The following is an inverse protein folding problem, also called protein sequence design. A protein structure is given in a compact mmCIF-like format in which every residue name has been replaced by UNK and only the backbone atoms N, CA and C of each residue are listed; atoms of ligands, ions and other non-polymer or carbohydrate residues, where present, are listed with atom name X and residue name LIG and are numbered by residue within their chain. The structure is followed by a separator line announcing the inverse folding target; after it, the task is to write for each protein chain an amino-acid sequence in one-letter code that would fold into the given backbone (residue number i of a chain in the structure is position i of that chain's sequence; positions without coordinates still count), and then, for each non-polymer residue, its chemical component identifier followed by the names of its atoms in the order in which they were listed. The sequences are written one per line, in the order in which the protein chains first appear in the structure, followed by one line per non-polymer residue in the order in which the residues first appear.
data_IF_292155456683
#
_entry.id   IF_292155456683
#
_cell.length_a   1.000
_cell.length_b   1.000
_cell.length_c   1.000
_cell.angle_alpha   90.00
_cell.angle_beta   90.00
_cell.angle_gamma   90.00
#
_symmetry.space_group_name_H-M   'P 1'
#
loop_
_entity.id
_entity.type
_entity.pdbx_description
1 polymer ?
#
# COMPACT_ATOMS: atom_id res chain seq x y z
N UNK A 1 11.80 3.97 9.10
CA UNK A 1 11.89 5.72 8.77
C UNK A 1 12.85 6.19 8.92
N UNK A 2 14.05 6.83 8.04
CA UNK A 2 15.04 7.42 7.92
C UNK A 2 14.85 9.07 8.42
N UNK A 3 15.54 9.06 9.47
CA UNK A 3 15.98 10.35 10.31
C UNK A 3 16.61 11.21 9.62
N UNK A 4 17.25 11.50 8.62
CA UNK A 4 18.35 11.75 7.94
C UNK A 4 18.07 13.07 7.70
N UNK A 5 18.57 14.40 7.47
CA UNK A 5 18.28 15.65 7.70
C UNK A 5 19.18 15.64 6.19
N UNK A 6 18.50 16.48 5.16
CA UNK A 6 18.82 16.47 3.89
C UNK A 6 20.40 17.02 3.66
N UNK A 7 20.93 17.65 4.11
CA UNK A 7 22.45 17.71 4.32
C UNK A 7 23.24 17.00 3.69
N UNK A 8 23.02 15.54 3.59
CA UNK A 8 24.08 14.34 3.18
C UNK A 8 22.99 13.15 2.12
N UNK A 9 23.50 13.25 1.19
CA UNK A 9 23.11 12.37 0.26
C UNK A 9 23.38 10.77 0.48
N UNK A 10 22.33 10.13 1.22
CA UNK A 10 22.25 8.44 2.07
C UNK A 10 21.46 7.80 1.21
N UNK A 11 22.45 6.78 0.76
CA UNK A 11 21.40 5.77 -0.62
C UNK A 11 20.78 4.79 0.50
N UNK A 12 20.04 3.84 -0.06
CA UNK A 12 19.02 3.02 0.08
C UNK A 12 19.68 1.64 -1.24
N UNK A 13 19.97 0.62 -0.61
CA UNK A 13 20.95 -0.38 -1.27
C UNK A 13 20.02 -1.67 -1.07
N UNK A 14 20.02 -2.86 -1.89
CA UNK A 14 19.69 -3.89 -1.88
C UNK A 14 19.85 -4.48 -0.43
N UNK A 15 20.68 -4.75 0.13
CA UNK A 15 21.11 -5.07 1.82
C UNK A 15 20.22 -4.35 2.37
N UNK A 16 20.14 -3.11 2.30
CA UNK A 16 19.59 -2.25 3.71
C UNK A 16 18.32 -2.56 3.32
N UNK A 17 17.42 -2.91 2.17
CA UNK A 17 16.14 -3.59 2.18
C UNK A 17 16.23 -4.76 2.17
N UNK A 18 16.64 -5.79 2.24
CA UNK A 18 16.59 -6.61 3.02
C UNK A 18 16.52 -7.29 4.18
N UNK A 19 17.36 -6.27 4.69
CA UNK A 19 16.87 -6.45 5.89
C UNK A 19 16.27 -5.83 6.94
N UNK A 20 15.21 -4.68 6.11
CA UNK A 20 13.67 -4.83 6.83
C UNK A 20 12.77 -5.73 6.20
N UNK A 21 12.92 -6.52 4.98
CA UNK A 21 11.47 -6.99 3.88
C UNK A 21 12.07 -8.48 4.65
N UNK A 22 12.91 -9.02 4.82
CA UNK A 22 12.84 -10.31 5.69
C UNK A 22 12.22 -10.60 6.54
N UNK A 23 12.05 -9.37 7.84
CA UNK A 23 11.26 -9.75 9.06
C UNK A 23 9.75 -9.09 8.41
N UNK A 24 9.41 -8.59 7.54
CA UNK A 24 8.93 -7.84 7.20
C UNK A 24 7.56 -8.88 6.84
N UNK A 25 8.37 -10.01 5.76
CA UNK A 25 7.59 -11.48 5.57
C UNK A 25 7.23 -12.09 6.02
N UNK A 26 8.10 -12.19 7.23
CA UNK A 26 7.96 -13.38 7.97
C UNK A 26 6.48 -13.07 9.16
N UNK A 27 6.56 -11.54 9.77
CA UNK A 27 5.56 -11.59 10.90
C UNK A 27 4.04 -10.83 10.40
N UNK A 28 4.42 -10.23 8.91
CA UNK A 28 3.16 -9.41 8.41
C UNK A 28 2.94 -10.43 7.07
N UNK A 29 3.42 -10.30 6.04
CA UNK A 29 2.95 -10.86 4.82
C UNK A 29 2.72 -12.44 4.77
N UNK A 30 3.26 -13.42 5.22
CA UNK A 30 2.67 -14.50 5.50
C UNK A 30 1.62 -14.60 6.11
N UNK A 31 1.54 -14.16 7.82
CA UNK A 31 0.47 -14.30 8.26
C UNK A 31 -0.87 -13.32 7.63
N UNK A 32 -0.57 -12.27 7.15
CA UNK A 32 -2.13 -12.07 6.54
C UNK A 32 -2.41 -12.40 5.54
N UNK A 33 -1.25 -13.45 4.40
CA UNK A 33 -1.45 -13.92 3.19
C UNK A 33 -2.51 -15.62 3.60
N UNK A 34 -2.06 -15.69 5.29
CA UNK A 34 -2.36 -17.35 5.54
C UNK A 34 -3.74 -17.20 5.96
N UNK A 35 -3.93 -16.09 6.79
CA UNK A 35 -5.26 -16.09 8.07
C UNK A 35 -6.65 -16.23 7.07
N UNK A 36 -6.63 -15.31 5.86
CA UNK A 36 -8.09 -15.29 4.88
C UNK A 36 -7.88 -16.68 4.50
N UNK A 37 -6.76 -17.24 3.71
CA UNK A 37 -6.97 -18.97 3.13
C UNK A 37 -7.46 -19.75 3.92
N UNK A 38 -6.61 -19.50 5.25
CA UNK A 38 -7.28 -20.91 6.61
C UNK A 38 -8.77 -20.24 6.91
N UNK A 39 -9.21 -19.49 7.24
CA UNK A 39 -10.55 -18.83 7.05
C UNK A 39 -11.70 -19.56 6.20
N UNK A 40 -11.13 -19.11 4.91
CA UNK A 40 -12.09 -20.02 4.08
C UNK A 40 -11.68 -21.31 3.79
N UNK A 41 -11.07 -21.92 3.95
CA UNK A 41 -10.66 -23.50 4.44
C UNK A 41 -11.50 -24.40 5.41
N UNK A 42 -11.93 -23.26 6.56
CA UNK A 42 -12.72 -23.66 7.64
C UNK A 42 -13.81 -23.58 7.30
N UNK A 43 -14.45 -22.72 7.09
CA UNK A 43 -16.03 -22.16 6.60
C UNK A 43 -16.29 -22.82 5.67
N UNK A 44 -15.12 -23.37 4.49
CA UNK A 44 -15.65 -23.63 3.32
C UNK A 44 -16.65 -22.56 2.53
N UNK A 45 -15.86 -21.82 1.96
CA UNK A 45 -16.34 -20.63 1.36
C UNK A 45 -15.25 -20.55 0.37
N UNK A 46 -15.98 -19.58 -1.05
CA UNK A 46 -15.44 -19.40 -2.21
C UNK A 46 -14.78 -18.65 -2.38
N UNK A 47 -13.28 -19.19 -2.89
CA UNK A 47 -12.23 -17.54 -3.24
C UNK A 47 -12.98 -15.97 -3.67
N UNK A 48 -14.15 -15.99 -4.20
CA UNK A 48 -14.80 -14.98 -4.54
C UNK A 48 -14.96 -14.10 -3.04
N UNK A 49 -15.18 -15.03 -1.88
CA UNK A 49 -15.40 -14.41 -0.53
C UNK A 49 -14.49 -13.18 -0.29
N UNK A 50 -13.26 -13.25 -0.53
CA UNK A 50 -12.08 -12.45 -0.39
C UNK A 50 -12.07 -11.91 -2.01
N UNK A 51 -12.79 -11.31 -2.59
CA UNK A 51 -12.65 -10.70 -3.87
C UNK A 51 -12.19 -11.21 -4.65
N UNK A 52 -11.14 -12.31 -4.73
CA UNK A 52 -10.58 -13.12 -5.47
C UNK A 52 -11.31 -13.65 -6.83
N UNK A 53 -11.71 -12.66 -7.65
CA UNK A 53 -12.23 -12.82 -9.05
C UNK A 53 -11.84 -12.14 -10.24
N UNK A 54 -12.22 -12.72 -11.66
CA UNK A 54 -11.69 -12.22 -12.65
C UNK A 54 -12.38 -11.83 -13.77
N UNK A 55 -13.44 -10.61 -12.60
CA UNK A 55 -14.62 -10.18 -13.68
C UNK A 55 -14.35 -9.13 -14.00
N UNK A 56 -15.24 -8.11 -15.21
CA UNK A 56 -14.47 -7.12 -15.99
C UNK A 56 -13.21 -6.55 -16.16
N UNK A 57 -12.09 -7.71 -16.12
CA UNK A 57 -10.12 -7.48 -15.85
C UNK A 57 -10.40 -6.50 -16.80
N UNK A 58 -10.53 -5.93 -17.87
CA UNK A 58 -10.35 -4.49 -18.73
C UNK A 58 -10.88 -2.87 -17.85
N UNK A 59 -11.91 -3.39 -17.24
CA UNK A 59 -12.42 -2.34 -16.33
C UNK A 59 -11.76 -1.95 -15.16
N UNK A 60 -11.33 -3.30 -14.40
CA UNK A 60 -10.45 -3.09 -13.17
C UNK A 60 -8.62 -2.58 -13.87
N UNK A 61 -8.40 -2.81 -14.42
CA UNK A 61 -7.04 -2.62 -15.08
C UNK A 61 -7.12 -0.95 -15.19
N UNK A 62 -7.96 -0.79 -16.17
CA UNK A 62 -8.33 0.72 -16.53
C UNK A 62 -8.39 1.43 -15.33
N UNK A 63 -9.08 1.30 -14.04
CA UNK A 63 -9.18 2.08 -12.98
C UNK A 63 -8.01 1.51 -11.97
N UNK A 64 -7.53 0.63 -11.90
CA UNK A 64 -6.76 0.33 -11.41
C UNK A 64 -5.45 1.27 -11.77
N UNK A 65 -5.11 1.61 -12.99
CA UNK A 65 -4.36 2.08 -13.56
C UNK A 65 -4.02 3.54 -13.45
N UNK A 66 -5.66 3.74 -13.83
CA UNK A 66 -5.68 5.61 -13.73
C UNK A 66 -6.05 6.11 -12.35
N UNK A 67 -6.38 5.25 -11.36
CA UNK A 67 -6.61 6.04 -9.67
C UNK A 67 -5.46 6.21 -9.58
N UNK A 68 -4.73 4.51 -9.65
CA UNK A 68 -3.09 4.05 -9.30
C UNK A 68 -2.30 5.53 -9.80
N UNK A 69 -2.15 5.65 -10.91
CA UNK A 69 -1.23 6.85 -11.40
C UNK A 69 -1.62 8.05 -10.62
N UNK A 70 -2.91 8.57 -10.52
CA UNK A 70 -3.33 9.55 -9.20
C UNK A 70 -2.50 9.36 -8.03
N UNK A 71 -2.82 8.31 -7.32
CA UNK A 71 -2.40 8.21 -5.84
C UNK A 71 -1.47 8.36 -5.91
N UNK A 72 -0.47 7.43 -6.44
CA UNK A 72 1.61 7.97 -6.71
C UNK A 72 1.51 9.13 -6.55
N UNK A 73 0.94 10.04 -7.36
CA UNK A 73 1.30 11.35 -7.46
C UNK A 73 0.78 12.22 -6.28
N UNK A 74 -0.54 11.89 -5.49
CA UNK A 74 -0.83 12.26 -4.18
C UNK A 74 0.10 11.78 -3.06
N UNK A 75 0.55 10.72 -3.27
CA UNK A 75 1.27 10.17 -2.10
C UNK A 75 2.62 10.52 -2.20
N UNK A 76 3.31 10.77 -3.22
CA UNK A 76 4.65 11.47 -3.13
C UNK A 76 4.46 12.97 -2.89
N UNK A 77 3.04 13.65 -3.07
CA UNK A 77 3.30 14.93 -3.09
C UNK A 77 2.72 15.16 -1.29
N UNK A 78 1.76 14.27 -1.05
CA UNK A 78 1.58 14.11 0.46
C UNK A 78 2.93 13.67 1.52
N UNK A 79 3.67 13.03 1.21
CA UNK A 79 4.58 13.16 1.54
C UNK A 79 5.99 13.85 1.77
N UNK A 80 6.03 14.81 0.69
CA UNK A 80 7.22 16.05 0.44
C UNK A 80 6.36 17.08 1.34
N UNK A 81 5.27 17.18 1.27
CA UNK A 81 4.88 18.39 2.05
C UNK A 81 4.09 17.99 3.28
N UNK A 82 3.30 17.31 4.14
CA UNK A 82 3.06 16.84 5.22
C UNK A 82 4.17 16.34 6.24
N UNK A 83 4.36 15.03 5.65
CA UNK A 83 5.47 13.96 6.08
C UNK A 83 6.88 14.80 6.01
N UNK A 84 7.06 15.42 5.06
CA UNK A 84 8.58 15.79 4.89
C UNK A 84 9.60 15.43 3.70
N UNK A 85 10.26 16.43 3.63
CA UNK A 85 10.97 16.37 1.79
C UNK A 85 12.33 15.07 2.76
N UNK A 86 11.78 14.19 3.52
CA UNK A 86 13.50 13.26 3.61
C UNK A 86 13.27 12.08 2.89
N UNK A 87 14.72 11.93 2.22
CA UNK A 87 14.75 10.69 1.19
C UNK A 87 15.96 10.04 1.50
N UNK A 88 16.06 8.50 0.82
CA UNK A 88 17.21 7.65 0.99
C UNK A 88 16.78 7.35 -0.11
N UNK A 89 18.12 7.60 -1.19
CA UNK A 89 18.02 7.69 -2.78
C UNK A 89 18.71 6.00 -2.95
N UNK A 90 17.88 5.76 -3.53
CA UNK A 90 17.59 3.77 -3.82
C UNK A 90 18.54 4.02 -4.86
N UNK A 91 19.67 2.95 -5.08
CA UNK A 91 20.37 2.17 -5.76
C UNK A 91 19.35 1.76 -7.11
N UNK A 92 19.65 1.90 -8.47
CA UNK A 92 18.97 1.71 -9.38
C UNK A 92 18.14 -0.28 -9.08
N UNK A 93 19.25 -1.01 -9.04
CA UNK A 93 18.80 -2.56 -7.45
C UNK A 93 17.71 -2.74 -7.13
N UNK A 94 18.31 -1.72 -5.59
CA UNK A 94 17.17 -1.40 -4.73
C UNK A 94 16.01 -0.94 -4.93
N UNK A 95 15.78 0.55 -5.99
CA UNK A 95 14.58 0.63 -6.63
C UNK A 95 13.58 -0.48 -7.15
N UNK A 96 14.52 -1.41 -8.27
CA UNK A 96 13.46 -2.16 -8.85
C UNK A 96 13.03 -3.58 -7.54
N UNK A 97 13.63 -4.03 -6.77
CA UNK A 97 13.51 -5.06 -5.58
C UNK A 97 11.99 -4.41 -4.88
N UNK A 98 12.23 -2.93 -4.80
CA UNK A 98 11.91 -2.30 -3.71
C UNK A 98 10.18 -2.02 -4.52
N UNK A 99 10.02 -1.93 -5.36
CA UNK A 99 8.73 -1.52 -6.30
C UNK A 99 8.20 -2.48 -6.94
N UNK A 100 8.97 -3.57 -6.76
CA UNK A 100 8.56 -5.37 -7.55
C UNK A 100 7.49 -5.83 -6.02
N UNK A 101 8.23 -5.74 -4.53
CA UNK A 101 7.44 -5.63 -3.37
C UNK A 101 6.26 -5.56 -3.22
N UNK A 102 6.56 -3.84 -3.58
CA UNK A 102 5.33 -3.14 -3.02
C UNK A 102 4.16 -3.48 -4.05
N UNK A 103 4.54 -3.42 -5.38
CA UNK A 103 3.42 -3.76 -6.22
C UNK A 103 3.08 -5.32 -6.82
N UNK A 104 3.59 -6.31 -6.39
CA UNK A 104 3.12 -7.85 -6.28
C UNK A 104 3.36 -8.70 -4.89
N UNK A 105 3.59 -8.08 -3.91
CA UNK A 105 3.71 -8.87 -2.93
C UNK A 105 2.67 -8.03 -1.89
N UNK A 106 3.39 -6.58 -1.11
CA UNK A 106 2.91 -6.05 -0.38
C UNK A 106 1.41 -5.32 -0.74
N UNK A 107 1.23 -4.75 -1.56
CA UNK A 107 0.12 -4.32 -2.23
C UNK A 107 -1.00 -5.47 -2.19
N UNK A 108 -1.19 -6.70 -2.99
CA UNK A 108 -1.82 -7.66 -2.74
C UNK A 108 -2.01 -8.55 -1.71
N UNK A 109 -1.27 -8.81 -0.62
CA UNK A 109 -1.28 -9.01 0.52
C UNK A 109 -2.21 -8.47 1.43
N UNK A 110 -1.83 -7.56 1.21
CA UNK A 110 -2.70 -6.06 2.07
C UNK A 110 -4.29 -5.98 2.27
N UNK A 111 -4.53 -5.70 0.63
CA UNK A 111 -5.49 -6.00 0.11
C UNK A 111 -6.47 -7.14 0.46
N UNK A 112 -5.71 -8.59 0.21
CA UNK A 112 -6.02 -9.97 0.33
C UNK A 112 -6.80 -9.57 1.80
N UNK A 113 -5.62 -9.32 3.08
CA UNK A 113 -6.08 -8.83 4.22
C UNK A 113 -7.39 -8.23 4.60
N UNK A 114 -7.42 -7.09 4.46
CA UNK A 114 -7.61 -6.07 4.86
C UNK A 114 -9.66 -5.94 4.03
N UNK A 115 -9.44 -5.77 2.14
CA UNK A 115 -10.31 -5.30 2.22
C UNK A 115 -11.31 -6.74 0.95
N UNK A 116 -10.39 -7.90 1.11
CA UNK A 116 -10.87 -9.17 0.97
C UNK A 116 -11.04 -9.63 2.06
N UNK A 117 -10.81 -9.94 3.47
CA UNK A 117 -10.63 -10.65 4.64
C UNK A 117 -11.95 -9.91 5.59
N UNK A 118 -11.05 -9.02 5.67
CA UNK A 118 -11.41 -8.47 7.36
C UNK A 118 -12.55 -7.95 7.13
N UNK A 119 -13.02 -7.12 5.46
CA UNK A 119 -13.85 -6.55 5.39
C UNK A 119 -15.14 -7.68 5.23
N UNK A 120 -15.07 -8.73 4.52
CA UNK A 120 -15.89 -9.42 4.30
C UNK A 120 -16.44 -10.56 5.31
N UNK A 121 -15.24 -10.98 6.22
CA UNK A 121 -15.47 -11.42 7.36
C UNK A 121 -16.81 -10.63 8.46
N UNK A 122 -15.77 -9.52 8.70
CA UNK A 122 -16.36 -8.70 9.71
C UNK A 122 -17.98 -8.08 9.14
N UNK A 123 -18.23 -8.13 7.87
CA UNK A 123 -19.99 -7.86 7.38
C UNK A 123 -20.35 -9.07 7.78
N UNK A 124 -19.68 -10.07 7.48
CA UNK A 124 -20.76 -11.90 7.37
C UNK A 124 -20.84 -11.69 8.90
N UNK A 125 -19.84 -11.62 10.12
CA UNK A 125 -20.82 -11.59 11.38
C UNK A 125 -21.58 -10.95 11.93
N UNK A 126 -21.49 -9.92 11.40
CA UNK A 126 -22.16 -8.76 11.50
C UNK A 126 -23.02 -8.31 10.81
N UNK A 127 -23.69 -9.14 9.71
CA UNK A 127 -24.77 -8.49 8.69
C UNK A 127 -24.39 -6.96 8.12
N UNK A 128 -23.21 -6.21 8.29
CA UNK A 128 -23.34 -4.94 8.26
C UNK A 128 -21.97 -4.84 7.56
N UNK A 129 -22.50 -4.11 6.27
CA UNK A 129 -21.26 -3.93 4.95
C UNK A 129 -20.41 -2.55 5.86
N UNK A 130 -21.04 -1.65 6.42
CA UNK A 130 -20.61 -0.50 6.88
C UNK A 130 -19.29 -0.89 8.37
N UNK A 131 -20.10 -1.72 8.89
CA UNK A 131 -19.46 -2.38 10.32
C UNK A 131 -17.70 -2.82 9.68
N UNK A 132 -17.97 -4.10 8.66
CA UNK A 132 -16.99 -4.50 8.09
C UNK A 132 -15.82 -3.81 6.88
N UNK A 133 -17.07 -2.44 6.30
CA UNK A 133 -15.90 -1.42 5.86
C UNK A 133 -15.43 -0.24 6.65
N UNK A 134 -15.84 0.05 8.20
CA UNK A 134 -15.05 0.62 9.05
C UNK A 134 -14.08 0.04 10.45
N UNK A 135 -14.36 -1.37 10.16
CA UNK A 135 -12.96 -2.45 11.06
C UNK A 135 -12.29 -2.73 9.81
N UNK A 136 -12.36 -2.82 8.96
CA UNK A 136 -11.03 -2.64 7.71
C UNK A 136 -10.06 -1.97 7.34
N UNK A 137 -10.96 -0.31 7.65
CA UNK A 137 -10.16 1.05 7.24
C UNK A 137 -9.78 1.37 8.42
N UNK A 138 -9.97 1.05 9.95
CA UNK A 138 -9.27 1.59 10.73
C UNK A 138 -8.14 0.69 11.41
N UNK A 139 -8.72 -0.86 10.92
CA UNK A 139 -7.13 -2.00 11.65
C UNK A 139 -6.08 -1.38 10.81
N UNK A 140 -6.58 -1.32 9.25
CA UNK A 140 -5.86 -0.93 7.93
C UNK A 140 -4.89 0.73 8.53
N UNK A 141 -5.44 1.64 8.87
CA UNK A 141 -4.67 2.85 9.48
C UNK A 141 -4.28 2.57 10.64
N UNK A 142 -4.51 1.93 11.61
CA UNK A 142 -4.01 1.79 12.96
C UNK A 142 -2.54 0.80 13.03
N UNK A 143 -2.82 -0.05 12.31
CA UNK A 143 -1.76 -1.38 12.73
C UNK A 143 -0.40 -0.43 11.65
N UNK A 144 -0.62 0.46 11.07
CA UNK A 144 0.85 1.21 10.37
C UNK A 144 1.50 2.13 11.52
N UNK A 145 1.18 1.65 12.48
CA UNK A 145 1.45 2.59 14.35
C UNK A 145 2.50 1.03 15.13
N UNK A 146 2.37 -0.11 14.68
CA UNK A 146 3.19 -1.36 15.12
C UNK A 146 3.92 -1.26 13.86
N UNK A 147 4.65 -0.64 13.09
CA UNK A 147 5.85 0.13 11.96
C UNK A 147 6.52 1.18 12.46
N UNK A 148 6.38 1.55 13.58
CA UNK A 148 6.72 3.06 13.72
C UNK A 148 6.31 4.19 13.14
N UNK A 149 5.34 4.21 12.20
CA UNK A 149 5.30 5.55 11.36
C UNK A 149 4.38 6.63 12.46
N UNK A 150 5.18 7.59 11.89
CA UNK A 150 4.89 8.49 12.57
C UNK A 150 3.18 9.02 12.47
N UNK A 151 2.70 9.79 12.95
CA UNK A 151 1.05 10.22 13.03
C UNK A 151 0.48 11.19 11.72
N UNK A 152 1.40 11.63 10.68
CA UNK A 152 1.31 12.24 9.81
C UNK A 152 1.38 11.23 8.52
N UNK A 153 1.88 10.35 8.82
CA UNK A 153 1.95 9.35 7.43
C UNK A 153 0.74 8.42 8.13
N UNK A 154 0.67 8.18 8.89
CA UNK A 154 -0.87 7.52 9.41
C UNK A 154 -1.90 7.98 8.86
N UNK A 155 -2.33 9.44 9.22
CA UNK A 155 -3.07 9.98 8.45
C UNK A 155 -3.12 9.82 7.09
N UNK A 156 -1.94 9.86 6.32
CA UNK A 156 -2.21 9.84 5.08
C UNK A 156 -2.20 8.28 4.25
N UNK A 157 -2.04 7.00 4.94
CA UNK A 157 -2.25 6.02 4.97
C UNK A 157 -3.83 5.66 5.21
N UNK A 158 -4.40 6.35 6.02
CA UNK A 158 -5.92 6.41 6.76
C UNK A 158 -6.70 7.21 5.03
N UNK A 159 -6.48 8.24 4.72
CA UNK A 159 -7.02 8.61 3.92
C UNK A 159 -6.92 7.83 2.51
N UNK A 160 -5.61 7.02 1.96
CA UNK A 160 -5.41 6.49 0.75
C UNK A 160 -6.39 5.30 1.69
N UNK A 161 -6.91 4.59 2.60
CA UNK A 161 -7.33 4.00 2.74
C UNK A 161 -8.80 3.71 2.78
N UNK A 162 -9.51 4.87 2.56
CA UNK A 162 -10.59 5.38 2.36
C UNK A 162 -10.90 5.20 0.67
N UNK A 163 -9.60 5.81 -0.12
CA UNK A 163 -10.02 5.70 -1.61
C UNK A 163 -9.95 4.28 -2.10
N UNK A 164 -8.76 3.46 -1.45
CA UNK A 164 -9.06 2.23 -1.94
C UNK A 164 -10.43 0.98 -1.39
N UNK A 165 -11.12 1.32 0.09
CA UNK A 165 -12.28 0.81 -0.01
C UNK A 165 -13.32 1.58 -1.07
N UNK A 166 -13.62 2.64 -1.12
CA UNK A 166 -14.04 2.94 -2.15
C UNK A 166 -13.92 2.26 -4.02
N UNK A 167 -12.65 2.25 -4.20
CA UNK A 167 -12.02 1.79 -5.61
C UNK A 167 -12.91 0.07 -5.81
N UNK A 168 -12.85 -0.56 -4.24
CA UNK A 168 -13.51 -2.04 -3.98
C UNK A 168 -14.66 -2.00 -4.07
N UNK A 169 -15.26 -1.39 -3.63
CA UNK A 169 -16.58 -1.69 -3.10
C UNK A 169 -17.86 -0.80 -4.41
N UNK A 170 -17.33 -0.04 -5.21
CA UNK A 170 -18.26 0.94 -5.50
C UNK A 170 -18.10 0.36 -7.31
N UNK A 171 -16.64 -0.44 -7.62
CA UNK A 171 -17.01 -1.03 -8.68
C UNK A 171 -17.90 -1.91 -9.29
N UNK A 172 -18.72 -2.07 -10.66
CA UNK A 172 -19.78 -2.86 -10.61
C UNK A 172 -19.46 -4.28 -10.50
N UNK A 173 -20.55 -5.10 -10.35
CA UNK A 173 -20.32 -6.38 -10.18
C UNK A 173 -19.93 -7.02 -9.13
N UNK A 174 -19.58 -8.37 -9.10
CA UNK A 174 -18.89 -8.71 -7.81
C UNK A 174 -17.47 -8.07 -7.71
N UNK A 175 -17.43 -8.06 -6.18
CA UNK A 175 -16.16 -7.16 -5.53
C UNK A 175 -14.79 -8.31 -6.11
N UNK A 176 -13.70 -7.04 -6.85
CA UNK A 176 -12.84 -8.06 -7.23
C UNK A 176 -11.16 -7.26 -6.17
N UNK A 177 -10.12 -7.69 -6.45
CA UNK A 177 -9.20 -6.84 -5.27
C UNK A 177 -8.40 -6.66 -6.91
N UNK A 178 -8.74 -6.38 -7.88
CA UNK A 178 -7.71 -6.44 -8.88
C UNK A 178 -7.60 -4.89 -8.90
N UNK A 179 -8.17 -3.89 -9.11
CA UNK A 179 -7.84 -2.77 -9.38
C UNK A 179 -7.44 -2.00 -8.11
N UNK A 180 -7.94 -2.61 -6.70
CA UNK A 180 -7.57 -2.02 -5.40
C UNK A 180 -6.22 -2.33 -5.20
N UNK A 181 -5.46 -3.79 -5.72
CA UNK A 181 -4.40 -4.07 -5.64
C UNK A 181 -3.63 -3.02 -6.71
N UNK A 182 -3.29 -2.60 -7.33
CA UNK A 182 -2.64 -1.90 -8.77
C UNK A 182 -2.88 -0.08 -8.07
N UNK A 183 -3.77 0.14 -7.50
CA UNK A 183 -4.36 0.90 -6.40
C UNK A 183 -3.25 0.92 -5.41
N UNK A 184 -3.45 0.31 -4.40
CA UNK A 184 -2.06 0.44 -3.65
C UNK A 184 -0.91 0.47 -3.96
N UNK A 185 -0.45 -0.83 -4.70
CA UNK A 185 0.87 -0.91 -5.01
C UNK A 185 1.24 0.24 -5.52
N UNK A 186 0.75 1.33 -6.56
CA UNK A 186 1.39 2.84 -7.05
C UNK A 186 1.09 3.98 -6.03
N UNK A 187 0.32 3.32 -5.24
CA UNK A 187 0.28 4.72 -3.69
C UNK A 187 1.62 4.08 -2.95
N UNK A 188 1.34 2.96 -2.32
CA UNK A 188 2.67 2.73 -1.52
C UNK A 188 4.47 2.86 -2.16
N UNK A 189 4.58 2.73 -4.00
CA UNK A 189 6.08 3.00 -4.25
C UNK A 189 5.70 4.22 -4.93
N UNK A 190 4.41 4.72 -5.25
CA UNK A 190 4.91 6.91 -4.60
C UNK A 190 4.91 7.29 -3.89
N UNK A 191 4.61 6.55 -2.72
CA UNK A 191 4.88 7.08 -1.20
C UNK A 191 6.10 6.96 -0.56
N UNK A 192 6.96 5.54 -0.90
CA UNK A 192 8.26 5.31 -0.57
C UNK A 192 9.45 5.24 -1.83
N UNK A 193 9.40 4.08 -2.50
CA UNK A 193 10.17 3.62 -3.73
C UNK A 193 10.58 5.04 -4.47
N UNK A 194 9.67 5.56 -5.41
CA UNK A 194 9.32 6.47 -6.45
C UNK A 194 9.27 7.43 -6.05
N UNK A 195 8.68 7.93 -5.08
CA UNK A 195 8.53 9.52 -3.79
C UNK A 195 10.27 9.44 -3.66
N UNK A 196 11.34 8.65 -2.83
CA UNK A 196 12.30 8.54 -2.61
C UNK A 196 13.18 9.26 -4.31
N UNK A 197 13.03 8.65 -5.02
CA UNK A 197 13.40 9.30 -6.29
C UNK A 197 12.93 10.38 -6.76
N UNK A 198 11.58 10.79 -6.52
CA UNK A 198 10.92 12.37 -6.85
C UNK A 198 11.43 13.11 -5.85
N UNK A 199 11.57 13.03 -4.82
CA UNK A 199 12.71 13.70 -3.86
C UNK A 199 13.64 14.29 -3.95
N UNK A 200 14.70 13.46 -4.31
CA UNK A 200 16.10 13.06 -4.78
C UNK A 200 15.85 14.57 -5.75
N UNK A 201 15.43 14.07 -6.99
CA UNK A 201 15.69 14.79 -7.76
C UNK A 201 15.10 16.48 -7.66
N UNK A 202 14.01 16.49 -6.68
CA UNK A 202 13.51 17.58 -6.64
C UNK A 202 14.47 18.81 -5.51
N UNK A 203 15.64 17.97 -4.68
CA UNK A 203 16.44 18.56 -3.92
C UNK A 203 17.33 18.69 -5.45
N UNK A 204 18.10 17.75 -5.63
CA UNK A 204 19.19 17.88 -6.89
C UNK A 204 18.61 19.66 -7.44
N UNK A 205 17.62 19.67 -8.36
CA UNK A 205 17.03 21.00 -8.59
C UNK A 205 17.59 21.98 -8.19
N UNK A 206 16.53 22.12 -6.64
CA UNK A 206 16.76 22.82 -5.74
C UNK A 206 18.62 23.32 -5.59
N UNK A 207 19.61 22.50 -5.31
CA UNK A 207 20.84 22.71 -5.25
C UNK A 207 21.87 23.12 -6.57
N UNK A 208 21.36 22.72 -7.46
CA UNK A 208 21.96 23.72 -8.62
C UNK A 208 21.06 24.71 -9.00
N UNK A 209 19.91 25.61 -8.80
CA UNK A 209 19.97 26.96 -8.48
C UNK A 209 20.13 27.80 -7.45
N UNK A 210 21.33 27.25 -6.55
CA UNK A 210 21.77 27.99 -5.36
C UNK A 210 23.34 28.27 -5.57
N UNK A 211 23.69 27.58 -6.81
CA UNK A 211 24.91 27.75 -6.89
C UNK A 211 25.21 28.53 -8.71
#
# INVERSE_FOLDING_TARGET
MSSAKSSQLVYSTVNSTWRWMWPDILMRIIPMGCVPLIYIAIFHLPLSFLGLTLTSVPLHLLVGILVGVGMAAFAVTYRMLIVGPWFRKPTAWDQCIQTIFYLFINGPVEELFFRGFMLAAVAQWTHSLFLGWLASTIVYTLYHRLGKWNWRSVGGVGLAGVVFSLVYLLLPGPHSLLAVIIVHGFTTSGFLSWGDEVLYQRWKHLQAKTV
#
